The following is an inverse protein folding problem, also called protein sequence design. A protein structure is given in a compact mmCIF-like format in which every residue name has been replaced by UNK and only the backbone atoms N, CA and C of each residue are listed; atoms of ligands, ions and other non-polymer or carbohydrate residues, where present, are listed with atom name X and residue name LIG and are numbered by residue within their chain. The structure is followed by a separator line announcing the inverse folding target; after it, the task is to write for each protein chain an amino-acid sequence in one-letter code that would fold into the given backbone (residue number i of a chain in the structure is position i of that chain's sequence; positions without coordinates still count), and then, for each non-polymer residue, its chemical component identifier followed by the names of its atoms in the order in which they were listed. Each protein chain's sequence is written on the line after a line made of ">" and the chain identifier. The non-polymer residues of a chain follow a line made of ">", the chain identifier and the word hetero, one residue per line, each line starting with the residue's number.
data_IF_187944590318
#
_entry.id   IF_187944590318
#
_cell.length_a   1.000
_cell.length_b   1.000
_cell.length_c   1.000
_cell.angle_alpha   90.00
_cell.angle_beta   90.00
_cell.angle_gamma   90.00
#
_symmetry.space_group_name_H-M   'P 1'
#
loop_
_entity.id
_entity.type
_entity.pdbx_description
1 polymer ?
#
# COMPACT_ATOMS: atom_id res chain seq x y z
N UNK A 1 -26.55 40.56 41.19
CA UNK A 1 -25.61 41.66 41.65
C UNK A 1 -25.21 41.95 39.90
N UNK A 2 -25.92 42.87 39.33
CA UNK A 2 -25.85 43.64 37.99
C UNK A 2 -24.67 43.80 37.87
N UNK A 3 -23.58 44.19 36.88
CA UNK A 3 -22.75 44.88 36.68
C UNK A 3 -22.32 45.17 35.08
N UNK A 4 -23.50 46.31 34.80
CA UNK A 4 -23.37 47.22 33.28
C UNK A 4 -21.66 47.49 33.50
N UNK A 5 -21.31 47.36 32.72
CA UNK A 5 -20.11 48.36 31.88
C UNK A 5 -20.94 48.45 30.63
N UNK A 6 -21.10 49.32 30.40
CA UNK A 6 -21.53 50.69 29.12
C UNK A 6 -20.14 51.91 29.57
N UNK A 7 -19.46 51.50 28.38
CA UNK A 7 -18.34 52.99 27.77
C UNK A 7 -18.04 52.90 26.22
N UNK A 8 -18.79 53.92 26.21
CA UNK A 8 -18.79 54.76 24.39
C UNK A 8 -17.57 55.55 24.52
N UNK A 9 -16.43 54.77 23.41
CA UNK A 9 -15.75 55.85 23.30
C UNK A 9 -15.76 56.25 21.68
N UNK A 10 -16.32 57.11 20.90
CA UNK A 10 -16.05 57.50 19.41
C UNK A 10 -14.87 58.29 19.79
N UNK A 11 -14.14 57.68 18.35
CA UNK A 11 -12.79 58.24 18.12
C UNK A 11 -12.30 57.93 16.63
N UNK A 12 -12.71 59.09 15.56
CA UNK A 12 -12.18 59.88 14.36
C UNK A 12 -11.63 58.95 13.12
N UNK A 13 -11.97 59.31 12.49
CA UNK A 13 -12.07 59.04 11.09
C UNK A 13 -10.15 59.63 10.65
N UNK A 14 -9.45 58.75 9.94
CA UNK A 14 -7.82 59.27 9.44
C UNK A 14 -7.98 58.38 7.96
N UNK A 15 -8.28 59.25 7.23
CA UNK A 15 -7.90 58.81 5.72
C UNK A 15 -6.65 58.74 5.70
N UNK A 16 -5.84 58.04 5.18
CA UNK A 16 -4.85 57.61 4.20
C UNK A 16 -4.23 56.44 3.30
N UNK A 17 -4.60 56.96 2.12
CA UNK A 17 -4.33 56.38 0.66
C UNK A 17 -3.04 56.30 0.75
N UNK A 18 -2.56 55.00 0.95
CA UNK A 18 -1.00 54.70 0.49
C UNK A 18 -1.43 53.57 -0.37
N UNK A 19 -1.09 54.13 -1.90
CA UNK A 19 -0.98 52.91 -2.88
C UNK A 19 -0.19 51.96 -3.11
N UNK A 20 -0.13 50.89 -2.67
CA UNK A 20 0.72 49.84 -2.28
C UNK A 20 0.20 48.38 -3.19
N UNK A 21 0.89 48.44 -4.54
CA UNK A 21 0.28 47.30 -4.73
C UNK A 21 1.46 46.09 -5.11
N UNK A 22 1.49 45.73 -3.16
CA UNK A 22 2.49 44.36 -3.35
C UNK A 22 1.32 43.61 -4.01
N UNK A 23 1.69 43.12 -4.66
CA UNK A 23 1.15 41.63 -5.88
C UNK A 23 1.03 40.74 -4.89
N UNK A 24 0.35 39.88 -4.34
CA UNK A 24 0.12 38.96 -3.74
C UNK A 24 -0.11 37.98 -4.73
N UNK A 25 1.26 37.48 -5.21
CA UNK A 25 1.40 35.83 -6.02
C UNK A 25 0.54 35.33 -4.51
N UNK A 26 -0.93 35.07 -4.77
CA UNK A 26 -1.21 34.01 -4.44
C UNK A 26 -0.98 32.27 -5.12
N UNK A 27 0.18 32.13 -5.11
CA UNK A 27 0.57 30.64 -5.18
C UNK A 27 -0.33 30.13 -4.75
N UNK A 28 -1.19 29.53 -5.50
CA UNK A 28 -2.51 28.54 -5.11
C UNK A 28 -1.81 27.00 -5.22
N UNK A 29 -0.90 26.69 -3.49
CA UNK A 29 -0.41 25.58 -3.80
C UNK A 29 -1.68 24.72 -3.79
N UNK A 30 -1.08 23.57 -4.86
CA UNK A 30 -2.02 22.65 -5.63
C UNK A 30 -1.78 22.16 -3.93
N UNK A 31 -3.40 21.52 -3.54
CA UNK A 31 -3.39 20.78 -2.20
C UNK A 31 -2.76 19.40 -3.05
N UNK A 32 -1.74 19.05 -2.06
CA UNK A 32 -1.25 18.31 -2.74
C UNK A 32 -1.77 17.57 -1.64
N UNK A 33 -1.98 16.03 -1.82
CA UNK A 33 -2.56 14.93 -0.65
C UNK A 33 -1.47 14.92 0.16
N UNK A 34 -1.46 14.70 1.35
CA UNK A 34 -0.69 14.45 1.94
C UNK A 34 -0.76 12.49 2.10
N UNK A 35 0.28 12.61 2.36
CA UNK A 35 0.57 10.97 2.31
C UNK A 35 0.81 11.07 4.43
N UNK A 36 0.07 10.29 4.95
CA UNK A 36 -0.33 10.42 6.49
C UNK A 36 -0.20 8.95 6.73
N UNK A 37 0.71 8.31 8.00
CA UNK A 37 1.12 7.38 8.08
C UNK A 37 -0.24 6.78 9.65
N UNK A 38 -1.20 5.75 9.33
CA UNK A 38 -2.67 5.86 10.37
C UNK A 38 -1.82 4.46 11.50
N UNK A 39 -1.91 4.58 12.87
CA UNK A 39 -1.67 3.25 13.05
C UNK A 39 -3.37 1.63 13.11
N UNK A 40 -2.78 0.85 13.24
CA UNK A 40 -3.76 -0.01 13.64
C UNK A 40 -4.53 0.48 14.98
N UNK A 41 -6.16 -0.21 15.20
CA UNK A 41 -6.28 0.15 15.94
C UNK A 41 -6.12 -0.87 16.96
N UNK A 42 -5.44 0.02 18.32
CA UNK A 42 -5.21 -1.30 19.45
C UNK A 42 -6.14 -2.32 20.13
N UNK A 43 -7.14 -2.23 19.98
CA UNK A 43 -8.39 -3.44 19.93
C UNK A 43 -7.76 -5.03 19.26
N UNK A 44 -6.82 -4.72 18.04
CA UNK A 44 -6.60 -5.45 17.11
C UNK A 44 -5.66 -6.57 17.28
N UNK A 45 -4.52 -5.74 18.43
CA UNK A 45 -3.53 -6.06 18.82
C UNK A 45 -3.02 -6.30 20.58
N UNK A 46 -2.16 -7.77 20.40
CA UNK A 46 -1.62 -8.65 20.04
C UNK A 46 -2.60 -9.33 20.14
N UNK A 47 -2.55 -9.88 18.02
CA UNK A 47 -3.81 -11.05 18.01
C UNK A 47 -2.70 -12.51 17.21
N UNK A 48 -2.98 -13.16 17.48
CA UNK A 48 -2.94 -14.75 16.46
C UNK A 48 -3.98 -14.99 15.44
N UNK A 49 -3.81 -16.08 14.16
CA UNK A 49 -4.43 -15.97 13.62
C UNK A 49 -5.99 -17.13 14.06
N UNK A 50 -5.55 -17.50 14.81
CA UNK A 50 -6.53 -18.60 14.97
C UNK A 50 -7.46 -18.26 16.34
N UNK A 51 -7.28 -17.38 16.50
CA UNK A 51 -7.96 -16.41 17.77
C UNK A 51 -8.76 -15.24 17.47
N UNK A 52 -8.54 -14.82 15.73
CA UNK A 52 -9.29 -13.54 15.60
C UNK A 52 -10.40 -14.57 14.28
N UNK A 53 -11.49 -13.35 14.16
CA UNK A 53 -13.00 -14.10 13.21
C UNK A 53 -11.69 -14.64 11.42
N UNK A 54 -11.81 -16.25 11.62
CA UNK A 54 -11.69 -16.80 10.52
C UNK A 54 -12.24 -16.77 9.12
N UNK A 55 -11.64 -16.07 8.11
CA UNK A 55 -12.87 -15.95 6.79
C UNK A 55 -11.36 -16.15 6.08
N UNK A 56 -11.25 -16.64 4.80
CA UNK A 56 -10.05 -16.53 3.65
C UNK A 56 -10.14 -15.99 2.39
N UNK A 57 -11.93 -14.93 2.88
CA UNK A 57 -11.78 -14.03 1.74
C UNK A 57 -10.84 -12.76 1.27
N UNK A 58 -11.19 -12.81 0.15
CA UNK A 58 -10.16 -11.28 -0.21
C UNK A 58 -8.65 -11.87 -0.29
N UNK A 59 -8.25 -12.64 -0.21
CA UNK A 59 -7.23 -13.76 -0.80
C UNK A 59 -6.92 -14.30 -1.56
N UNK A 60 -5.79 -13.89 -2.04
CA UNK A 60 -5.57 -14.98 -3.78
C UNK A 60 -5.93 -16.60 -3.49
N UNK A 61 -6.21 -17.06 -4.34
CA UNK A 61 -6.67 -18.51 -4.48
C UNK A 61 -5.53 -19.47 -4.08
N UNK A 62 -5.43 -20.13 -3.25
CA UNK A 62 -4.52 -21.23 -3.11
C UNK A 62 -3.54 -20.93 -1.77
N UNK A 63 -3.57 -19.76 -0.92
CA UNK A 63 -3.20 -19.52 -0.04
C UNK A 63 -4.03 -20.22 1.15
N UNK A 64 -3.15 -20.93 1.98
CA UNK A 64 -3.47 -21.86 3.27
C UNK A 64 -2.79 -22.83 3.46
N UNK A 65 -1.59 -23.35 2.91
CA UNK A 65 -0.62 -24.12 3.41
C UNK A 65 0.55 -23.65 4.10
N UNK A 66 1.20 -23.48 4.82
CA UNK A 66 2.35 -23.29 5.59
C UNK A 66 2.23 -21.51 5.73
N UNK A 67 1.10 -20.99 5.30
CA UNK A 67 1.10 -19.32 5.71
C UNK A 67 -0.51 -19.17 6.29
N UNK A 68 -0.18 -17.82 7.36
CA UNK A 68 -1.75 -17.30 7.86
C UNK A 68 -1.62 -16.25 7.28
N UNK A 69 -2.85 -15.84 6.76
CA UNK A 69 -3.44 -14.74 6.28
C UNK A 69 -3.89 -13.43 7.03
N UNK A 70 -3.78 -11.90 6.70
CA UNK A 70 -4.28 -11.41 7.69
C UNK A 70 -4.84 -10.19 6.46
N UNK A 71 -6.34 -9.61 6.83
CA UNK A 71 -6.87 -8.80 5.90
C UNK A 71 -7.44 -7.63 7.05
N UNK A 72 -6.85 -6.39 6.40
CA UNK A 72 -6.69 -5.33 6.66
C UNK A 72 -7.79 -4.50 6.03
N UNK A 73 -8.74 -3.62 7.07
CA UNK A 73 -9.75 -2.27 6.22
C UNK A 73 -9.12 -1.08 6.83
N UNK A 74 -9.51 0.05 5.79
CA UNK A 74 -9.81 1.02 6.12
C UNK A 74 -11.12 1.89 6.16
N UNK A 75 -11.11 2.07 7.27
CA UNK A 75 -12.86 2.73 7.55
C UNK A 75 -13.27 3.81 6.85
N UNK A 76 -14.55 3.82 6.18
CA UNK A 76 -14.71 4.84 5.89
C UNK A 76 -14.90 6.41 6.68
N UNK A 77 -14.76 5.84 8.26
CA UNK A 77 -14.64 7.14 8.94
C UNK A 77 -13.24 7.39 9.16
N UNK A 78 -12.53 7.00 8.65
CA UNK A 78 -10.97 7.30 8.71
C UNK A 78 -10.93 8.50 7.86
N UNK A 79 -11.86 9.05 6.89
CA UNK A 79 -11.81 10.09 6.09
C UNK A 79 -10.78 10.07 5.18
N UNK A 80 -10.36 8.60 4.37
CA UNK A 80 -9.25 8.99 3.44
C UNK A 80 -9.46 9.16 2.24
N UNK A 81 -8.94 9.83 1.03
CA UNK A 81 -9.29 9.93 -0.30
C UNK A 81 -8.90 8.87 -0.29
N UNK A 82 -9.51 7.23 -1.29
CA UNK A 82 -9.21 6.52 -1.41
C UNK A 82 -8.70 4.90 -0.82
N UNK A 83 -7.68 4.46 -1.42
CA UNK A 83 -7.34 3.18 -0.47
C UNK A 83 -6.13 3.12 0.16
N UNK A 84 -5.57 2.27 0.92
CA UNK A 84 -4.01 1.96 1.50
C UNK A 84 -3.29 1.91 0.22
N UNK A 85 -2.31 2.63 0.21
CA UNK A 85 -0.65 2.99 -0.15
C UNK A 85 -0.24 2.29 0.16
N UNK A 86 -0.15 1.81 1.07
CA UNK A 86 0.77 0.52 1.74
C UNK A 86 0.54 0.41 3.00
N UNK A 87 0.71 -1.03 3.32
CA UNK A 87 0.53 -1.63 4.93
C UNK A 87 1.51 -2.26 5.05
N UNK A 88 1.95 -1.84 6.54
CA UNK A 88 3.35 -2.71 6.99
C UNK A 88 3.21 -3.25 8.63
N UNK A 89 3.24 -4.28 8.53
CA UNK A 89 2.57 -5.40 9.77
C UNK A 89 3.70 -5.66 10.42
N UNK A 90 4.06 -5.64 11.85
CA UNK A 90 5.17 -6.38 12.18
C UNK A 90 4.21 -7.82 13.57
N UNK A 91 5.25 -8.55 12.99
CA UNK A 91 4.60 -10.02 14.13
C UNK A 91 5.70 -10.31 14.73
N UNK A 92 5.20 -11.18 15.68
CA UNK A 92 6.13 -11.76 16.81
C UNK A 92 6.13 -13.42 16.58
N UNK A 93 7.24 -14.07 16.39
CA UNK A 93 7.57 -15.57 15.71
C UNK A 93 7.10 -16.39 17.28
N UNK A 94 7.46 -17.80 17.27
CA UNK A 94 7.34 -18.12 18.92
C UNK A 94 8.31 -18.00 19.55
N UNK A 95 9.25 -17.52 18.93
CA UNK A 95 10.62 -17.67 19.98
C UNK A 95 10.72 -15.85 20.40
N UNK A 96 9.79 -14.97 19.88
CA UNK A 96 9.73 -13.77 20.47
C UNK A 96 10.48 -12.90 19.97
N UNK A 97 10.43 -13.06 17.95
CA UNK A 97 11.40 -12.12 17.68
C UNK A 97 10.52 -11.34 16.76
N UNK A 98 10.46 -10.08 16.56
CA UNK A 98 9.65 -9.34 15.39
C UNK A 98 10.06 -9.51 14.26
N UNK A 99 9.36 -9.68 13.42
CA UNK A 99 9.70 -9.59 11.94
C UNK A 99 8.90 -8.65 11.42
N UNK A 100 9.36 -7.59 10.22
CA UNK A 100 8.31 -6.76 9.72
C UNK A 100 8.01 -7.08 8.55
N UNK A 101 6.59 -7.14 7.87
CA UNK A 101 6.08 -7.39 6.89
C UNK A 101 5.30 -6.46 5.99
N UNK A 102 5.22 -6.67 4.51
CA UNK A 102 4.56 -5.40 4.08
C UNK A 102 3.72 -5.67 2.86
N UNK A 103 2.39 -4.66 2.26
CA UNK A 103 1.56 -5.09 1.07
C UNK A 103 2.88 -5.87 0.12
N UNK A 104 3.88 -4.86 -0.75
CA UNK A 104 4.66 -4.91 -1.38
C UNK A 104 5.28 -6.19 -1.30
N UNK A 105 5.92 -6.60 -0.39
CA UNK A 105 6.23 -7.72 -0.38
C UNK A 105 5.89 -9.28 -0.29
N UNK A 106 4.96 -9.01 0.60
CA UNK A 106 4.19 -10.20 1.54
C UNK A 106 2.91 -10.39 1.38
N UNK A 107 2.34 -9.53 0.86
CA UNK A 107 0.89 -9.05 0.76
C UNK A 107 0.28 -8.46 -0.82
N UNK A 108 -0.96 -7.69 -0.08
CA UNK A 108 -1.16 -7.06 -1.24
C UNK A 108 -2.49 -6.18 -1.31
N UNK A 109 -2.72 -4.81 -1.87
CA UNK A 109 -3.64 -3.83 -2.20
C UNK A 109 -5.01 -4.62 -2.69
N UNK A 110 -6.36 -5.24 -1.65
CA UNK A 110 -7.02 -5.59 -2.68
C UNK A 110 -8.03 -4.68 -3.29
N UNK A 111 -7.72 -4.21 -4.71
CA UNK A 111 -8.34 -3.39 -5.81
C UNK A 111 -9.89 -4.22 -6.28
N UNK A 112 -10.98 -3.16 -6.18
CA UNK A 112 -12.06 -3.33 -6.82
C UNK A 112 -13.41 -3.95 -6.43
N UNK A 113 -13.56 -3.71 -4.51
CA UNK A 113 -14.53 -3.77 -3.95
C UNK A 113 -14.21 -2.48 -3.06
N UNK A 114 -15.87 -2.04 -2.83
CA UNK A 114 -15.72 -0.29 -2.01
C UNK A 114 -15.59 -0.35 -0.50
N UNK A 115 -14.96 -1.47 -0.04
CA UNK A 115 -14.00 -1.18 1.51
C UNK A 115 -12.33 -1.26 0.53
N UNK A 116 -11.75 -0.47 0.92
CA UNK A 116 -10.44 -0.36 0.87
C UNK A 116 -9.69 -1.33 1.85
N UNK A 117 -9.24 -2.21 1.17
CA UNK A 117 -8.71 -3.51 2.11
C UNK A 117 -7.12 -3.76 1.62
N UNK A 118 -6.25 -4.29 2.05
CA UNK A 118 -4.93 -5.14 2.06
C UNK A 118 -4.95 -6.43 2.79
N UNK A 119 -3.78 -7.43 2.03
CA UNK A 119 -3.88 -8.30 3.21
C UNK A 119 -2.13 -8.67 3.30
N UNK A 120 -2.17 -9.20 4.34
CA UNK A 120 -0.27 -9.90 4.16
C UNK A 120 -0.74 -11.73 5.02
N UNK A 121 1.10 -11.88 4.29
CA UNK A 121 0.49 -13.23 4.67
C UNK A 121 1.92 -13.41 5.85
N UNK A 122 1.82 -13.79 6.71
CA UNK A 122 2.84 -14.55 7.47
C UNK A 122 3.35 -16.26 7.81
N UNK A 123 4.78 -17.03 8.42
CA UNK A 123 4.16 -18.01 8.75
C UNK A 123 3.33 -18.38 9.78
N UNK A 124 2.82 -19.40 9.48
CA UNK A 124 1.86 -20.18 10.88
C UNK A 124 2.03 -20.00 12.16
N UNK A 125 1.34 -19.53 12.89
CA UNK A 125 1.48 -19.37 14.41
C UNK A 125 2.00 -18.09 15.01
N UNK A 126 2.56 -17.32 14.06
CA UNK A 126 3.10 -15.68 13.83
C UNK A 126 1.96 -14.76 14.80
N UNK A 127 2.09 -14.09 15.67
CA UNK A 127 1.39 -12.91 16.23
C UNK A 127 1.23 -11.39 15.79
N UNK A 128 0.51 -11.03 15.24
CA UNK A 128 0.36 -9.45 15.05
C UNK A 128 0.19 -8.88 16.06
N UNK A 129 1.36 -8.09 16.01
CA UNK A 129 1.80 -7.24 17.51
C UNK A 129 1.96 -5.45 16.90
N UNK A 130 1.83 -5.21 15.61
CA UNK A 130 1.84 -3.70 15.64
C UNK A 130 1.40 -3.72 14.04
N UNK A 131 1.12 -2.66 13.82
CA UNK A 131 0.92 -2.48 12.25
C UNK A 131 0.51 -0.81 11.91
N UNK A 132 1.28 -0.64 10.51
CA UNK A 132 0.41 0.96 9.99
C UNK A 132 0.63 1.09 8.65
N UNK A 133 -0.06 1.89 8.51
CA UNK A 133 -0.36 2.17 6.66
C UNK A 133 -0.41 3.72 6.36
N UNK A 134 -0.01 3.69 5.17
CA UNK A 134 0.16 4.96 4.79
C UNK A 134 -1.17 5.11 3.48
N UNK A 135 -1.75 6.37 3.88
CA UNK A 135 -3.03 6.83 3.26
C UNK A 135 -2.92 8.23 3.19
N UNK A 136 -3.80 8.67 1.88
CA UNK A 136 -4.07 10.27 1.57
C UNK A 136 -5.04 10.75 2.23
N UNK A 137 -4.73 11.84 2.69
CA UNK A 137 -5.33 13.00 3.67
C UNK A 137 -6.72 12.45 4.75
N UNK A 138 -6.29 11.78 5.60
CA UNK A 138 -7.02 10.87 6.56
C UNK A 138 -7.11 11.90 7.44
N UNK A 139 -8.59 11.81 7.99
CA UNK A 139 -9.17 12.50 9.37
C UNK A 139 -8.23 12.62 10.76
N UNK A 140 -7.84 13.67 11.20
CA UNK A 140 -7.00 13.70 12.79
C UNK A 140 -7.25 12.28 13.18
N UNK A 141 -6.16 11.50 14.12
CA UNK A 141 -6.65 10.46 14.61
C UNK A 141 -7.40 9.06 13.86
N UNK A 142 -7.21 9.16 12.60
CA UNK A 142 -8.06 8.16 11.89
C UNK A 142 -7.05 6.85 12.42
N UNK A 143 -7.80 5.63 12.39
CA UNK A 143 -7.10 4.43 12.41
C UNK A 143 -7.99 3.79 11.27
N UNK A 144 -6.92 1.84 11.43
CA UNK A 144 -7.86 1.09 10.47
C UNK A 144 -7.57 -0.08 11.52
N UNK A 145 -8.82 -1.13 11.29
CA UNK A 145 -8.94 -2.35 11.69
C UNK A 145 -8.46 -3.81 11.17
N UNK A 146 -8.13 -4.45 11.63
CA UNK A 146 -8.12 -5.87 11.43
C UNK A 146 -9.54 -6.56 11.00
N UNK A 147 -10.37 -7.12 10.25
CA UNK A 147 -11.44 -7.41 10.01
C UNK A 147 -11.89 -8.90 9.91
N UNK A 148 -10.54 -9.53 9.21
CA UNK A 148 -10.50 -11.13 9.58
C UNK A 148 -8.86 -11.70 9.27
N UNK A 149 -8.83 -13.09 9.48
CA UNK A 149 -7.70 -13.72 9.55
C UNK A 149 -8.04 -14.96 8.57
N UNK A 150 -6.83 -15.39 7.85
CA UNK A 150 -7.42 -16.92 7.52
C UNK A 150 -6.10 -17.98 8.09
N UNK A 151 -6.13 -18.70 9.13
CA UNK A 151 -5.45 -19.51 9.84
C UNK A 151 -5.19 -20.45 8.69
N UNK A 152 -3.49 -21.02 8.20
CA UNK A 152 -3.04 -21.99 7.58
C UNK A 152 -3.17 -23.12 8.25
N UNK A 153 -3.10 -24.23 7.36
CA UNK A 153 -2.97 -25.35 7.43
C UNK A 153 -1.12 -25.76 7.89
N UNK A 154 -0.91 -26.67 8.21
CA UNK A 154 0.71 -27.21 8.62
C UNK A 154 0.46 -27.67 7.11
N UNK A 155 1.37 -27.97 6.18
CA UNK A 155 1.39 -28.80 4.90
C UNK A 155 1.98 -29.90 6.08
N UNK A 156 1.36 -31.00 4.62
CA UNK A 156 1.99 -32.37 4.78
C UNK A 156 3.15 -32.34 4.21
N UNK A 157 4.39 -32.18 5.24
CA UNK A 157 5.62 -32.42 4.88
C UNK A 157 5.48 -34.10 4.01
N UNK A 158 5.47 -34.00 2.74
CA UNK A 158 5.47 -35.68 2.08
C UNK A 158 6.64 -36.30 3.07
N UNK A 159 6.59 -36.96 3.92
CA UNK A 159 7.21 -38.11 4.90
C UNK A 159 7.45 -39.38 3.80
N UNK A 160 8.88 -38.78 2.65
CA UNK A 160 8.82 -39.44 1.71
C UNK A 160 9.40 -40.82 2.66
N UNK A 161 8.53 -42.03 1.84
CA UNK A 161 8.61 -43.22 2.45
C UNK A 161 9.89 -43.61 2.53
N UNK A 162 10.63 -43.90 3.84
CA UNK A 162 12.03 -44.31 4.52
C UNK A 162 12.17 -45.56 3.47
N UNK A 163 12.52 -45.76 2.55
CA UNK A 163 12.95 -47.03 1.63
C UNK A 163 13.59 -47.94 3.20
N UNK A 164 12.71 -48.73 3.44
CA UNK A 164 13.76 -49.65 4.25
C UNK A 164 15.02 -50.43 3.35
N UNK A 165 15.76 -50.71 4.38
CA UNK A 165 17.18 -51.05 3.45
C UNK A 165 17.06 -52.69 3.60
N UNK A 166 16.68 -52.82 2.43
CA UNK A 166 16.35 -54.24 2.13
C UNK A 166 17.77 -54.99 2.22
N UNK A 167 17.82 -56.16 3.69
CA UNK A 167 18.76 -56.83 4.08
C UNK A 167 19.25 -57.81 2.57
N UNK A 168 20.68 -57.94 2.91
CA UNK A 168 21.21 -58.39 2.25
C UNK A 168 20.98 -60.15 1.56
N UNK A 169 20.24 -60.71 0.20
CA UNK A 169 19.93 -61.79 0.59
C UNK A 169 20.83 -62.22 -1.02
N UNK A 170 21.63 -63.29 -0.62
CA UNK A 170 22.46 -64.01 -1.30
C UNK A 170 22.25 -64.31 -3.08
N UNK A 171 23.74 -64.68 -3.96
CA UNK A 171 23.64 -65.19 -4.56
C UNK A 171 22.59 -65.55 -5.51
N UNK A 172 22.85 -65.57 -6.88
CA UNK A 172 22.75 -66.64 -8.25
C UNK A 172 22.97 -65.98 -9.16
N UNK A 173 24.55 -66.65 -9.75
CA UNK A 173 24.55 -66.45 -11.34
C UNK A 173 23.52 -66.78 -12.07
N UNK A 174 22.99 -66.33 -13.44
CA UNK A 174 23.00 -66.73 -14.63
C UNK A 174 23.66 -65.89 -15.54
N UNK A 175 24.43 -66.40 -16.64
CA UNK A 175 24.79 -65.40 -18.02
C UNK A 175 24.20 -65.05 -19.23
N UNK A 176 23.99 -64.00 -19.81
CA UNK A 176 24.07 -64.11 -21.52
C UNK A 176 23.65 -62.80 -21.96
N UNK A 177 24.35 -62.57 -23.22
CA UNK A 177 24.98 -62.17 -24.35
C UNK A 177 24.00 -60.62 -24.17
N UNK A 178 24.66 -59.59 -24.45
CA UNK A 178 25.47 -58.66 -25.66
C UNK A 178 24.62 -58.28 -27.17
N UNK A 179 24.74 -56.88 -27.16
CA UNK A 179 24.83 -56.43 -28.43
C UNK A 179 24.85 -54.91 -28.16
N UNK A 180 25.32 -53.87 -29.32
CA UNK A 180 26.28 -53.04 -29.19
C UNK A 180 25.45 -51.68 -29.53
N UNK A 181 25.92 -50.20 -28.79
CA UNK A 181 26.47 -49.57 -29.65
C UNK A 181 25.50 -48.44 -30.20
N UNK A 182 25.59 -47.07 -29.32
CA UNK A 182 25.68 -45.73 -30.57
C UNK A 182 26.68 -44.75 -29.91
N UNK A 183 27.50 -44.27 -30.23
CA UNK A 183 28.24 -42.87 -30.04
C UNK A 183 27.84 -41.88 -30.55
N UNK A 184 27.35 -40.60 -29.38
CA UNK A 184 27.30 -39.70 -30.28
C UNK A 184 27.90 -38.38 -29.13
N UNK A 185 29.27 -37.72 -28.63
CA UNK A 185 29.76 -36.48 -29.27
C UNK A 185 29.88 -35.59 -28.11
N UNK A 186 30.65 -35.16 -27.53
CA UNK A 186 30.70 -33.92 -26.44
C UNK A 186 31.15 -32.59 -27.58
N UNK A 187 30.26 -31.85 -27.15
CA UNK A 187 30.29 -30.48 -27.66
C UNK A 187 30.35 -29.38 -26.60
N UNK A 188 31.45 -28.34 -26.64
CA UNK A 188 32.00 -27.26 -26.31
C UNK A 188 31.18 -26.17 -25.96
N UNK A 189 31.01 -24.87 -25.90
CA UNK A 189 30.99 -23.43 -26.03
C UNK A 189 29.57 -23.34 -25.52
N UNK A 190 29.83 -22.13 -24.86
CA UNK A 190 30.11 -20.26 -24.54
C UNK A 190 28.60 -19.99 -24.99
N UNK A 191 28.11 -19.44 -24.68
CA UNK A 191 27.82 -17.78 -25.11
C UNK A 191 27.47 -17.12 -23.08
N UNK A 192 28.32 -16.21 -22.19
CA UNK A 192 27.80 -14.88 -21.85
C UNK A 192 27.22 -13.91 -23.04
N UNK A 193 26.25 -13.11 -22.76
CA UNK A 193 26.24 -11.73 -22.45
C UNK A 193 25.72 -11.19 -21.35
N UNK A 194 26.61 -10.09 -20.62
CA UNK A 194 26.05 -9.23 -19.32
C UNK A 194 25.53 -8.45 -20.90
N UNK A 195 24.02 -8.59 -20.44
CA UNK A 195 22.91 -7.63 -20.59
C UNK A 195 22.76 -6.64 -19.92
N UNK A 196 23.18 -5.71 -20.00
CA UNK A 196 23.04 -4.67 -18.59
C UNK A 196 22.44 -3.50 -19.60
N UNK A 197 20.87 -3.40 -18.71
CA UNK A 197 19.83 -2.91 -19.48
C UNK A 197 19.58 -1.75 -18.47
N UNK A 198 20.37 -0.60 -18.27
CA UNK A 198 19.57 0.66 -17.68
C UNK A 198 18.70 0.79 -18.10
N UNK A 199 17.43 1.54 -16.73
CA UNK A 199 16.35 1.91 -17.18
C UNK A 199 16.29 3.46 -18.00
N UNK A 200 15.88 3.27 -19.57
CA UNK A 200 15.80 4.82 -20.27
C UNK A 200 14.96 5.47 -19.60
N UNK A 201 15.20 6.25 -18.65
CA UNK A 201 14.14 7.16 -18.16
C UNK A 201 14.34 8.50 -19.02
N UNK A 202 13.58 8.27 -19.87
CA UNK A 202 13.36 9.86 -21.09
C UNK A 202 12.17 9.54 -21.37
N UNK A 203 11.75 11.02 -20.17
CA UNK A 203 9.84 11.11 -20.66
C UNK A 203 10.81 12.05 -21.47
N UNK A 204 10.05 12.93 -22.11
CA UNK A 204 10.14 14.09 -23.25
C UNK A 204 9.08 15.34 -22.44
N UNK A 205 10.32 16.29 -22.30
CA UNK A 205 9.90 17.36 -21.30
C UNK A 205 9.34 18.16 -22.52
N UNK A 206 8.89 18.34 -23.47
CA UNK A 206 7.88 18.76 -24.23
C UNK A 206 6.86 19.31 -24.39
N UNK A 207 5.76 18.01 -24.08
CA UNK A 207 4.34 18.53 -23.83
C UNK A 207 3.90 19.68 -22.36
N UNK A 208 4.74 19.36 -21.54
CA UNK A 208 4.33 20.60 -20.48
C UNK A 208 4.03 22.09 -21.10
N UNK A 209 4.95 22.51 -21.67
CA UNK A 209 4.82 23.90 -22.49
C UNK A 209 3.52 24.21 -23.24
N UNK A 210 2.63 23.73 -23.70
CA UNK A 210 1.62 23.85 -24.39
C UNK A 210 0.14 24.32 -23.72
N UNK A 211 0.41 23.71 -22.37
CA UNK A 211 -0.78 23.02 -21.48
C UNK A 211 -1.04 24.30 -20.69
N UNK A 212 -0.09 25.28 -20.45
CA UNK A 212 0.00 26.65 -19.26
C UNK A 212 -1.23 27.72 -19.87
N UNK A 213 -0.35 27.66 -21.58
CA UNK A 213 -1.31 28.78 -22.24
C UNK A 213 -2.99 28.40 -21.97
N UNK A 214 -3.53 27.93 -22.24
CA UNK A 214 -4.56 27.20 -22.64
C UNK A 214 -5.40 27.41 -21.17
N UNK A 215 -4.99 26.81 -19.88
CA UNK A 215 -5.71 27.28 -18.82
C UNK A 215 -5.37 29.20 -18.46
N UNK A 216 -4.27 29.61 -18.72
CA UNK A 216 -4.49 31.52 -18.41
C UNK A 216 -5.55 32.18 -19.21
N UNK A 217 -5.73 31.72 -20.17
CA UNK A 217 -6.83 32.29 -21.12
C UNK A 217 -8.49 31.79 -20.66
N UNK A 218 -8.58 30.88 -20.50
CA UNK A 218 -9.66 30.52 -19.82
C UNK A 218 -10.43 31.11 -18.14
N UNK A 219 -9.37 31.12 -17.46
CA UNK A 219 -9.29 31.45 -16.13
C UNK A 219 -9.37 33.07 -16.72
N UNK A 220 -9.14 33.74 -16.92
CA UNK A 220 -9.17 35.18 -17.65
C UNK A 220 -10.26 35.57 -17.99
N UNK A 221 -11.19 34.44 -18.95
CA UNK A 221 -12.07 34.68 -19.29
C UNK A 221 -13.74 34.38 -18.16
N UNK A 222 -13.44 33.46 -17.49
CA UNK A 222 -14.31 33.07 -16.30
C UNK A 222 -14.12 34.64 -15.23
N UNK A 223 -12.79 34.92 -14.86
CA UNK A 223 -12.95 35.91 -14.05
C UNK A 223 -13.75 37.34 -14.64
N UNK A 224 -13.64 37.32 -15.98
CA UNK A 224 -14.33 38.43 -16.32
C UNK A 224 -15.92 38.17 -16.83
N UNK A 225 -16.02 36.76 -16.67
CA UNK A 225 -17.38 36.85 -16.34
C UNK A 225 -18.52 37.06 -15.06
N UNK A 226 -17.74 36.89 -14.08
CA UNK A 226 -17.91 36.95 -13.03
C UNK A 226 -18.02 38.47 -12.55
N UNK A 227 -16.88 39.31 -12.94
CA UNK A 227 -16.78 40.86 -12.69
C UNK A 227 -18.19 41.24 -13.14
N UNK A 228 -18.35 40.68 -14.39
CA UNK A 228 -19.45 41.77 -15.55
C UNK A 228 -20.97 40.77 -14.11
N UNK A 229 -20.85 39.78 -13.51
CA UNK A 229 -22.17 39.31 -12.52
C UNK A 229 -22.71 40.40 -11.64
N UNK A 230 -20.86 40.63 -10.80
CA UNK A 230 -21.33 42.04 -9.74
C UNK A 230 -21.61 43.47 -9.79
N UNK A 231 -21.63 43.77 -10.97
CA UNK A 231 -21.84 45.07 -11.85
C UNK A 231 -23.61 45.11 -12.15
N UNK A 232 -24.08 44.13 -12.18
CA UNK A 232 -25.31 43.89 -12.49
C UNK A 232 -26.02 43.71 -11.22
N UNK A 233 -25.27 43.04 -10.04
CA UNK A 233 -26.70 42.91 -8.82
C UNK A 233 -26.40 44.42 -7.84
N UNK A 234 -25.88 45.26 -8.45
CA UNK A 234 -26.02 47.22 -7.48
C UNK A 234 -26.81 47.88 -8.05
N UNK A 235 -28.04 47.16 -8.98
CA UNK A 235 -29.60 48.12 -9.24
C UNK A 235 -30.49 48.09 -8.54
#
# INVERSE_FOLDING_TARGET
>A
MELKHSLKQAGRFGLSAAAGLVGSLALASAAQAAIVTIPINPGNVPTTAEDFQNSCDNLPDGQGVGVDGWVFVLPAAAGAEGNFISVTATFEDAEGVEHVLSTDGDGGIVSGSGDNKAYITAPLGWTLVDAEADVEDPDEGAQFNLTHTCPGTPGEEESSPVEQPSSPGEETTSPGSETPGESGTPGEESTSPAGSSLPTTGAPLTIALVSAAALAAAGAAAFMYLRRRREAQDW
#
